data_IF_704154427526
#
_entry.id   IF_704154427526
#
_cell.length_a   1.000
_cell.length_b   1.000
_cell.length_c   1.000
_cell.angle_alpha   90.00
_cell.angle_beta   90.00
_cell.angle_gamma   90.00
#
_symmetry.space_group_name_H-M   'P 1'
#
loop_
_entity.id
_entity.type
_entity.pdbx_description
1 polymer ?
#
# COMPACT_ATOMS: atom_id res chain seq x y z
N UNK A 1 -15.65 2.21 -9.86
CA UNK A 1 -14.49 2.39 -9.24
C UNK A 1 -13.58 3.78 -10.05
N UNK A 2 -12.77 4.31 -9.37
CA UNK A 2 -11.93 4.92 -10.46
C UNK A 2 -10.60 4.62 -10.63
N UNK A 3 -9.82 4.62 -11.80
CA UNK A 3 -8.56 3.90 -12.28
C UNK A 3 -7.53 4.92 -12.48
N UNK A 4 -6.56 4.59 -12.32
CA UNK A 4 -5.31 5.25 -13.00
C UNK A 4 -4.35 4.45 -13.83
N UNK A 5 -3.78 4.66 -14.51
CA UNK A 5 -2.68 4.15 -15.31
C UNK A 5 -1.46 4.02 -14.36
N UNK A 6 -0.98 2.94 -14.81
CA UNK A 6 0.94 2.82 -14.00
C UNK A 6 1.51 1.87 -15.32
N UNK A 7 2.43 2.49 -16.07
CA UNK A 7 2.52 1.29 -17.18
C UNK A 7 1.29 1.49 -17.99
N UNK A 8 1.34 0.47 -18.25
CA UNK A 8 -0.05 -0.01 -19.19
C UNK A 8 -0.66 -0.95 -18.07
N UNK A 9 -0.66 -0.99 -16.45
CA UNK A 9 -2.00 -1.52 -16.24
C UNK A 9 -3.17 -0.44 -15.77
N UNK A 10 -3.94 -0.23 -15.47
CA UNK A 10 -5.65 0.11 -15.77
C UNK A 10 -5.94 -0.61 -13.91
N UNK A 11 -5.38 0.46 -13.09
CA UNK A 11 -5.62 0.00 -11.26
C UNK A 11 -6.60 0.64 -10.56
N UNK A 12 -6.98 0.13 -10.23
CA UNK A 12 -7.97 0.56 -9.04
C UNK A 12 -7.67 1.75 -8.47
N UNK A 13 -7.76 2.59 -8.00
CA UNK A 13 -7.02 3.49 -6.95
C UNK A 13 -7.43 3.39 -5.56
N UNK A 14 -8.40 2.55 -5.14
CA UNK A 14 -8.69 1.85 -4.11
C UNK A 14 -7.80 0.65 -3.94
N UNK A 15 -7.07 -0.15 -3.29
CA UNK A 15 -6.45 -0.91 -3.40
C UNK A 15 -6.76 -1.65 -2.41
N UNK A 16 -7.11 -3.13 -2.48
CA UNK A 16 -7.36 -4.18 -1.17
C UNK A 16 -5.90 -4.45 -0.22
N UNK A 17 -5.82 -4.24 0.67
CA UNK A 17 -4.80 -4.65 1.31
C UNK A 17 -4.94 -5.95 2.32
N UNK A 18 -4.33 -6.95 2.57
CA UNK A 18 -4.88 -8.41 2.33
C UNK A 18 -4.10 -9.16 4.00
N UNK A 19 -2.88 -8.23 4.32
CA UNK A 19 -1.96 -8.40 5.21
C UNK A 19 -2.60 -9.23 6.54
N UNK A 20 -3.99 -9.33 6.89
CA UNK A 20 -4.76 -10.07 7.92
C UNK A 20 -5.34 -11.54 7.46
N UNK A 21 -5.53 -11.96 6.01
CA UNK A 21 -6.35 -12.73 5.55
C UNK A 21 -5.19 -14.00 6.08
N UNK A 22 -6.06 -15.21 6.36
CA UNK A 22 -5.69 -16.45 6.90
C UNK A 22 -5.04 -16.75 8.17
N UNK A 23 -4.60 -15.51 8.62
CA UNK A 23 -4.09 -15.32 9.87
C UNK A 23 -5.03 -14.49 11.06
N UNK A 24 -4.96 -13.39 10.91
CA UNK A 24 -6.56 -12.91 11.59
C UNK A 24 -7.99 -12.79 10.57
N UNK A 25 -8.19 -13.11 9.56
CA UNK A 25 -9.05 -13.64 9.00
C UNK A 25 -10.03 -14.83 8.48
N UNK A 26 -10.56 -15.21 8.89
CA UNK A 26 -10.70 -16.86 8.00
C UNK A 26 -10.78 -16.62 6.78
N UNK A 27 -10.29 -17.95 6.12
CA UNK A 27 -10.53 -17.96 4.64
C UNK A 27 -11.93 -17.52 3.87
N UNK A 28 -12.92 -18.01 4.64
CA UNK A 28 -14.53 -18.17 4.31
C UNK A 28 -14.19 -16.20 4.13
N UNK A 29 -14.31 -15.37 5.27
CA UNK A 29 -14.31 -14.12 5.50
C UNK A 29 -13.71 -13.11 4.57
N UNK A 30 -12.21 -13.88 4.39
CA UNK A 30 -11.28 -13.07 3.50
C UNK A 30 -11.70 -13.08 1.38
N UNK A 31 -12.45 -14.50 1.41
CA UNK A 31 -13.17 -14.53 0.36
C UNK A 31 -14.63 -13.92 0.05
N UNK A 32 -15.35 -13.46 0.66
CA UNK A 32 -16.25 -12.85 1.15
C UNK A 32 -16.20 -11.30 0.70
N UNK A 33 -14.89 -11.08 1.16
CA UNK A 33 -14.36 -9.52 0.86
C UNK A 33 -13.72 -8.92 -0.32
N UNK A 34 -13.03 -10.47 -0.90
CA UNK A 34 -12.62 -10.73 -2.11
C UNK A 34 -13.42 -10.15 -3.57
N UNK A 35 -14.61 -11.21 -2.90
CA UNK A 35 -15.73 -11.33 -4.20
C UNK A 35 -16.26 -9.87 -4.04
N UNK A 36 -16.75 -9.49 -2.94
CA UNK A 36 -17.20 -8.13 -2.82
C UNK A 36 -16.49 -6.99 -3.45
N UNK A 37 -14.76 -7.04 -3.29
CA UNK A 37 -14.29 -6.08 -3.69
C UNK A 37 -14.13 -6.09 -5.23
N UNK A 38 -14.27 -7.25 -6.06
CA UNK A 38 -14.29 -7.54 -7.27
C UNK A 38 -15.89 -6.76 -8.00
N UNK A 39 -16.85 -7.42 -7.23
CA UNK A 39 -18.01 -6.92 -7.73
C UNK A 39 -18.18 -5.12 -7.59
N UNK A 40 -17.66 -4.16 -7.18
CA UNK A 40 -17.46 -3.16 -6.71
C UNK A 40 -16.46 -2.38 -7.79
N UNK A 41 -16.25 -3.58 -8.67
CA UNK A 41 -14.67 -3.27 -9.50
C UNK A 41 -13.38 -2.41 -9.35
N UNK A 42 -13.01 -3.61 -7.86
CA UNK A 42 -11.58 -3.53 -7.40
C UNK A 42 -10.98 -4.50 -8.47
N UNK A 43 -9.50 -3.86 -8.60
CA UNK A 43 -8.70 -5.18 -9.49
C UNK A 43 -7.29 -5.33 -8.45
N UNK A 44 -6.81 -4.03 -7.81
CA UNK A 44 -5.53 -4.34 -7.34
C UNK A 44 -5.54 -4.90 -5.93
N UNK A 45 -5.57 -5.86 -5.17
CA UNK A 45 -4.73 -7.03 -4.00
C UNK A 45 -3.21 -6.50 -3.45
N UNK A 46 -3.40 -6.03 -2.73
CA UNK A 46 -1.66 -5.86 -2.15
C UNK A 46 -1.78 -7.06 -0.76
N UNK A 47 -0.34 -7.90 -1.11
CA UNK A 47 0.06 -8.47 -0.22
C UNK A 47 1.43 -8.50 -0.01
N UNK A 48 2.05 -9.38 1.20
CA UNK A 48 3.53 -9.85 1.08
C UNK A 48 3.97 -11.33 1.61
N UNK A 49 4.94 -11.39 1.07
CA UNK A 49 5.52 -12.94 1.02
C UNK A 49 5.66 -13.07 2.93
N UNK A 50 5.71 -12.06 3.64
CA UNK A 50 5.88 -12.20 4.97
C UNK A 50 4.69 -12.32 5.85
N UNK A 51 3.42 -11.93 4.99
CA UNK A 51 2.13 -11.32 5.69
C UNK A 51 1.87 -12.85 6.15
N UNK A 52 1.15 -13.24 7.56
CA UNK A 52 1.02 -14.29 8.05
C UNK A 52 1.90 -15.21 7.51
N UNK A 53 3.20 -15.49 7.32
CA UNK A 53 4.21 -16.43 6.96
C UNK A 53 3.77 -16.87 6.02
N UNK A 54 3.25 -15.92 4.47
CA UNK A 54 2.17 -16.55 3.06
C UNK A 54 1.20 -16.95 3.47
N UNK A 55 0.19 -16.87 4.76
CA UNK A 55 -1.19 -17.17 4.40
C UNK A 55 -1.65 -16.34 3.75
N UNK A 56 -1.44 -15.27 4.00
CA UNK A 56 -2.07 -14.12 2.99
C UNK A 56 -2.13 -14.44 1.74
N UNK A 57 -1.36 -14.91 0.80
CA UNK A 57 -0.54 -15.23 -0.37
C UNK A 57 -1.74 -16.43 -0.79
N UNK A 58 -1.57 -17.85 0.13
CA UNK A 58 -2.15 -18.43 0.19
C UNK A 58 -3.66 -18.70 0.34
N UNK A 59 -4.00 -17.88 0.49
CA UNK A 59 -5.72 -17.14 0.54
C UNK A 59 -5.86 -16.94 -0.49
N UNK A 60 -5.93 -15.69 -1.24
CA UNK A 60 -5.42 -14.89 -2.47
C UNK A 60 -5.51 -16.35 -3.11
N UNK A 61 -4.54 -17.16 -3.30
CA UNK A 61 -3.89 -18.08 -4.61
C UNK A 61 -5.49 -19.07 -4.63
N UNK A 62 -5.74 -19.25 -3.31
CA UNK A 62 -7.08 -20.36 -3.29
C UNK A 62 -7.63 -19.68 -3.80
N UNK A 63 -8.44 -18.45 -3.30
CA UNK A 63 -9.72 -17.66 -4.15
C UNK A 63 -9.39 -17.43 -5.39
N UNK A 64 -8.15 -16.96 -6.04
CA UNK A 64 -8.19 -17.00 -7.48
C UNK A 64 -8.07 -18.23 -8.11
N UNK A 65 -8.04 -19.57 -7.83
CA UNK A 65 -8.34 -21.12 -8.29
C UNK A 65 -9.64 -20.78 -8.16
N UNK A 66 -10.41 -21.14 -7.29
CA UNK A 66 -11.89 -21.34 -6.48
C UNK A 66 -12.98 -20.26 -7.80
N UNK A 67 -12.40 -19.01 -8.32
CA UNK A 67 -12.72 -18.61 -8.95
C UNK A 67 -12.57 -18.33 -10.21
N UNK A 68 -11.51 -18.31 -10.70
CA UNK A 68 -11.14 -18.47 -11.98
C UNK A 68 -10.97 -17.14 -12.13
N UNK A 69 -10.29 -15.82 -10.79
CA UNK A 69 -9.83 -14.46 -10.66
C UNK A 69 -8.69 -13.66 -11.29
N UNK A 70 -7.83 -15.37 -11.53
CA UNK A 70 -6.63 -14.29 -12.15
C UNK A 70 -6.40 -13.37 -12.57
N UNK A 71 -7.01 -13.51 -13.98
CA UNK A 71 -7.17 -12.67 -14.98
C UNK A 71 -8.20 -11.44 -14.52
N UNK A 72 -8.74 -11.14 -13.55
CA UNK A 72 -9.39 -10.22 -13.34
C UNK A 72 -8.71 -9.37 -12.17
N UNK A 73 -7.81 -9.60 -11.75
CA UNK A 73 -6.69 -8.68 -10.25
C UNK A 73 -5.77 -8.33 -11.14
N UNK A 74 -4.96 -7.49 -10.14
CA UNK A 74 -3.87 -7.54 -10.65
C UNK A 74 -2.98 -7.55 -9.17
N UNK A 75 -1.75 -8.13 -8.78
CA UNK A 75 -1.24 -9.02 -8.08
C UNK A 75 -0.40 -8.07 -7.66
N UNK A 76 0.08 -6.95 -6.39
CA UNK A 76 1.13 -7.04 -6.14
C UNK A 76 1.96 -7.73 -4.54
N UNK A 77 2.76 -7.93 -4.68
CA UNK A 77 3.31 -8.79 -4.02
C UNK A 77 4.50 -7.62 -3.10
N UNK A 78 5.32 -8.53 -2.14
CA UNK A 78 6.58 -7.92 -1.51
C UNK A 78 7.72 -8.95 -1.20
N UNK A 79 8.94 -9.20 -1.37
CA UNK A 79 10.12 -9.81 -0.58
C UNK A 79 10.80 -8.96 -0.02
N UNK A 80 11.98 -9.50 0.64
CA UNK A 80 13.18 -9.24 0.86
C UNK A 80 12.80 -8.51 1.81
N UNK A 81 11.73 -8.65 2.87
CA UNK A 81 11.93 -8.06 3.90
C UNK A 81 12.84 -8.82 5.20
N UNK A 82 13.24 -7.81 6.25
CA UNK A 82 14.62 -8.03 7.10
C UNK A 82 13.79 -9.58 7.80
N UNK A 83 14.58 -10.62 7.59
CA UNK A 83 14.15 -11.36 9.16
C UNK A 83 14.48 -11.20 10.25
N UNK A 84 13.17 -12.00 10.48
CA UNK A 84 12.65 -11.53 11.97
C UNK A 84 13.08 -12.89 12.96
N UNK A 85 13.29 -12.98 14.55
CA UNK A 85 13.32 -11.53 14.61
C UNK A 85 14.25 -10.33 15.08
N UNK A 86 15.43 -11.24 14.39
CA UNK A 86 16.55 -10.64 14.42
C UNK A 86 16.97 -9.10 13.18
N UNK A 87 15.56 -8.98 12.67
CA UNK A 87 16.29 -7.80 11.35
C UNK A 87 17.06 -7.56 10.99
N UNK A 88 17.68 -8.70 10.38
CA UNK A 88 19.05 -8.96 9.37
C UNK A 88 18.59 -8.30 7.91
N UNK A 89 19.39 -7.99 7.46
CA UNK A 89 18.63 -7.62 6.38
C UNK A 89 18.91 -8.41 4.67
N UNK A 90 17.84 -8.44 4.28
CA UNK A 90 17.74 -9.28 2.74
C UNK A 90 17.68 -9.08 1.63
N UNK A 91 18.13 -7.78 1.35
CA UNK A 91 18.02 -7.12 0.04
C UNK A 91 19.64 -8.27 -0.64
N UNK A 92 18.83 -9.26 -1.39
CA UNK A 92 20.34 -9.94 -2.28
C UNK A 92 19.69 -11.14 -3.17
N UNK A 93 19.96 -11.20 -4.20
CA UNK A 93 19.82 -12.06 -5.21
C UNK A 93 18.88 -13.16 -4.75
N UNK A 94 19.46 -14.01 -3.74
CA UNK A 94 19.23 -15.15 -3.02
C UNK A 94 17.85 -15.59 -2.09
N UNK A 95 17.82 -14.29 -1.62
CA UNK A 95 16.12 -14.20 -0.75
C UNK A 95 15.50 -13.63 -2.00
N UNK A 96 15.88 -12.84 -2.32
CA UNK A 96 14.89 -12.23 -3.57
C UNK A 96 14.39 -13.53 -4.64
N UNK A 97 15.40 -14.05 -5.14
CA UNK A 97 14.44 -15.50 -5.54
C UNK A 97 13.93 -16.21 -4.95
N UNK A 98 14.16 -16.67 -3.70
CA UNK A 98 13.34 -17.67 -2.85
C UNK A 98 11.75 -16.98 -2.55
N UNK A 99 12.06 -15.77 -1.90
CA UNK A 99 10.90 -14.89 -1.88
C UNK A 99 9.68 -15.33 -3.09
N UNK A 100 10.50 -14.71 -4.28
CA UNK A 100 9.28 -14.59 -5.71
C UNK A 100 9.15 -15.74 -5.70
N UNK A 101 9.58 -17.18 -5.84
CA UNK A 101 9.39 -18.27 -6.21
C UNK A 101 8.33 -18.66 -5.20
N UNK A 102 8.24 -18.64 -4.05
CA UNK A 102 7.48 -18.99 -2.90
C UNK A 102 6.32 -17.93 -2.86
N UNK A 103 5.93 -16.62 -3.53
CA UNK A 103 5.07 -15.87 -3.65
C UNK A 103 4.56 -16.24 -4.91
N UNK A 104 5.34 -17.01 -5.71
CA UNK A 104 4.28 -17.62 -7.00
C UNK A 104 3.82 -18.92 -6.86
N UNK A 105 4.23 -19.48 -6.31
CA UNK A 105 3.51 -21.06 -5.42
C UNK A 105 2.24 -20.47 -4.93
N UNK A 106 2.64 -19.99 -3.75
CA UNK A 106 1.87 -19.18 -2.79
C UNK A 106 0.06 -18.92 -3.64
N UNK A 107 0.37 -17.93 -4.30
CA UNK A 107 -0.52 -17.36 -4.94
C UNK A 107 -0.62 -17.99 -6.40
N UNK A 108 -0.74 -19.21 -6.60
CA UNK A 108 -1.27 -19.98 -7.79
C UNK A 108 -0.49 -19.27 -8.93
N UNK A 109 -0.03 -18.86 -9.08
CA UNK A 109 0.46 -17.66 -10.78
C UNK A 109 1.85 -18.25 -10.92
N UNK A 110 1.85 -17.48 -12.39
CA UNK A 110 3.11 -17.78 -13.10
C UNK A 110 4.12 -16.41 -13.34
N UNK A 111 3.15 -15.75 -12.59
CA UNK A 111 3.86 -14.05 -12.79
C UNK A 111 2.97 -13.03 -11.69
N UNK A 112 3.71 -12.23 -11.22
CA UNK A 112 2.87 -11.21 -10.13
C UNK A 112 2.98 -9.73 -11.15
N UNK A 113 2.27 -8.74 -10.84
CA UNK A 113 1.95 -7.77 -12.10
C UNK A 113 2.95 -6.89 -11.36
N UNK A 114 3.27 -6.18 -9.97
CA UNK A 114 3.75 -5.67 -9.29
C UNK A 114 4.35 -6.16 -8.10
N UNK A 115 6.30 -6.34 -8.19
CA UNK A 115 7.13 -6.94 -7.08
C UNK A 115 7.62 -5.64 -6.48
N UNK A 116 6.99 -6.00 -5.39
CA UNK A 116 8.10 -4.94 -4.48
C UNK A 116 9.23 -5.43 -3.51
N UNK A 117 10.26 -4.68 -3.80
CA UNK A 117 11.10 -4.34 -2.57
C UNK A 117 10.25 -3.81 -0.90
N UNK A 118 10.59 -5.10 -0.06
CA UNK A 118 9.78 -4.48 1.27
C UNK A 118 10.41 -3.33 1.92
N UNK A 119 11.60 -3.73 1.85
CA UNK A 119 12.48 -2.56 2.91
C UNK A 119 13.73 -2.26 1.74
N UNK A 120 14.24 -1.02 1.91
CA UNK A 120 15.65 -0.84 1.08
C UNK A 120 16.52 -1.35 2.11
N UNK A 121 17.64 -1.19 1.45
CA UNK A 121 19.21 -1.54 1.99
C UNK A 121 20.07 -0.52 1.42
N UNK A 122 20.42 1.11 2.35
CA UNK A 122 21.04 2.10 2.00
C UNK A 122 22.34 1.82 2.19
N UNK A 123 22.72 0.54 2.82
CA UNK A 123 24.32 0.00 2.57
C UNK A 123 24.86 -0.34 0.90
N UNK A 124 23.74 -0.63 0.09
CA UNK A 124 23.87 -1.27 -0.78
C UNK A 124 23.47 -0.46 -1.95
N UNK A 125 25.03 0.10 -2.71
CA UNK A 125 24.46 0.74 -4.06
C UNK A 125 23.62 0.27 -5.18
N UNK A 126 22.35 1.74 -5.52
CA UNK A 126 21.78 0.38 -6.68
C UNK A 126 22.14 0.47 -7.64
N UNK A 127 23.14 0.48 -8.04
CA UNK A 127 24.17 -0.77 -9.26
C UNK A 127 24.25 -2.19 -8.64
N UNK A 128 23.94 -2.33 -7.42
CA UNK A 128 24.19 -3.64 -6.91
C UNK A 128 22.64 -4.26 -6.70
N UNK A 129 21.53 -3.82 -6.94
CA UNK A 129 20.14 -3.85 -6.61
C UNK A 129 19.72 -3.96 -8.14
N UNK A 130 19.49 -2.92 -8.76
CA UNK A 130 18.94 -2.92 -10.26
C UNK A 130 19.00 -3.75 -10.78
N UNK A 131 20.39 -4.40 -11.38
CA UNK A 131 20.80 -5.40 -12.08
C UNK A 131 19.82 -6.89 -11.72
N UNK A 132 19.38 -7.16 -10.11
CA UNK A 132 19.03 -8.17 -9.94
C UNK A 132 17.56 -8.40 -10.19
N UNK A 133 17.14 -7.04 -9.94
CA UNK A 133 15.76 -6.90 -10.43
C UNK A 133 15.28 -7.05 -11.62
N UNK A 134 16.12 -6.64 -11.98
CA UNK A 134 15.83 -6.50 -13.77
C UNK A 134 16.15 -7.98 -14.40
N UNK A 135 16.65 -8.71 -13.64
CA UNK A 135 16.73 -10.26 -14.07
C UNK A 135 15.49 -11.31 -14.21
N UNK A 136 14.94 -10.64 -12.76
CA UNK A 136 13.57 -11.40 -12.44
C UNK A 136 12.32 -10.93 -13.58
N UNK A 137 12.94 -9.66 -13.98
CA UNK A 137 11.88 -8.99 -14.77
C UNK A 137 11.85 -9.74 -16.36
N UNK A 138 13.13 -9.32 -16.83
CA UNK A 138 13.18 -10.69 -18.45
C UNK A 138 13.27 -12.44 -17.78
N UNK A 139 12.96 -12.98 -16.81
CA UNK A 139 12.63 -14.02 -16.67
C UNK A 139 11.08 -14.23 -16.66
N UNK A 140 10.27 -13.15 -16.76
CA UNK A 140 8.88 -13.29 -17.23
C UNK A 140 8.16 -13.11 -15.91
N UNK A 141 8.51 -13.22 -14.70
CA UNK A 141 7.79 -13.56 -13.78
C UNK A 141 7.80 -12.10 -12.83
N UNK A 142 7.99 -10.57 -13.24
CA UNK A 142 7.45 -9.98 -12.58
C UNK A 142 7.60 -9.16 -14.04
N UNK A 143 6.12 -8.10 -13.84
CA UNK A 143 5.84 -7.45 -14.49
C UNK A 143 6.52 -5.85 -15.10
N UNK A 144 6.20 -5.57 -13.89
CA UNK A 144 7.01 -4.42 -12.92
C UNK A 144 7.35 -4.19 -11.63
N UNK A 145 8.18 -3.02 -11.04
CA UNK A 145 9.09 -3.21 -10.44
C UNK A 145 7.99 -2.02 -8.92
N UNK A 146 8.55 -2.27 -8.29
CA UNK A 146 7.66 -1.17 -7.23
C UNK A 146 8.84 -0.86 -5.69
N UNK A 147 9.50 0.17 -5.35
CA UNK A 147 9.61 0.21 -3.96
C UNK A 147 9.18 0.33 -2.95
N UNK A 148 8.74 -0.30 -1.69
CA UNK A 148 8.55 0.36 -0.43
C UNK A 148 9.45 0.10 0.26
N UNK A 149 9.02 1.57 0.95
CA UNK A 149 10.23 2.21 2.15
C UNK A 149 11.47 2.88 1.54
N UNK A 150 11.52 3.04 0.25
CA UNK A 150 12.50 3.98 -0.46
C UNK A 150 12.11 4.86 -0.18
N UNK A 151 13.05 6.14 0.11
CA UNK A 151 12.75 7.39 0.09
C UNK A 151 12.75 8.18 -1.54
N UNK A 152 11.69 8.91 -1.97
CA UNK A 152 11.69 9.23 -3.15
C UNK A 152 12.59 9.54 -3.81
N UNK A 153 13.66 10.13 -2.70
CA UNK A 153 15.18 10.78 -3.83
C UNK A 153 16.00 8.94 -4.17
N UNK A 154 16.10 7.97 -3.22
CA UNK A 154 16.75 7.31 -3.65
C UNK A 154 16.00 6.34 -5.17
N UNK A 155 14.65 6.12 -4.77
CA UNK A 155 13.87 5.64 -6.40
C UNK A 155 14.67 6.46 -7.38
N UNK A 156 14.49 7.93 -7.90
CA UNK A 156 15.08 8.31 -8.61
C UNK A 156 16.31 8.10 -9.13
N UNK A 157 17.07 8.14 -7.60
CA UNK A 157 18.99 7.46 -8.09
C UNK A 157 18.46 5.98 -8.96
N UNK A 158 18.32 5.19 -8.43
CA UNK A 158 17.53 4.01 -8.72
C UNK A 158 17.13 3.77 -10.21
N UNK A 159 16.05 4.50 -10.83
CA UNK A 159 15.31 4.99 -11.98
C UNK A 159 16.52 5.58 -12.73
N UNK A 160 17.38 6.45 -12.39
CA UNK A 160 18.27 7.41 -12.78
C UNK A 160 19.66 5.98 -14.01
N UNK A 161 19.98 5.72 -12.98
CA UNK A 161 20.97 4.17 -13.09
C UNK A 161 20.55 3.07 -13.90
N UNK A 162 18.94 2.77 -13.66
CA UNK A 162 18.28 1.91 -14.73
C UNK A 162 18.08 2.34 -16.02
N UNK A 163 17.98 3.30 -16.35
CA UNK A 163 18.13 4.33 -17.40
C UNK A 163 19.15 4.45 -17.88
N UNK A 164 20.51 4.71 -17.37
CA UNK A 164 21.43 4.56 -17.89
C UNK A 164 22.20 3.34 -18.58
N UNK A 165 21.66 2.51 -17.69
CA UNK A 165 21.99 0.78 -18.23
C UNK A 165 20.98 -0.35 -18.88
N UNK A 166 19.75 0.72 -19.18
CA UNK A 166 18.92 -0.37 -20.11
C UNK A 166 18.48 -1.21 -19.60
N UNK A 167 18.27 -0.72 -18.00
CA UNK A 167 17.69 -1.79 -16.91
C UNK A 167 15.96 -1.46 -16.67
N UNK A 168 15.36 -2.22 -16.14
CA UNK A 168 13.56 -2.20 -15.51
C UNK A 168 14.20 -0.83 -14.52
N UNK A 169 13.31 -0.22 -14.97
CA UNK A 169 12.41 0.99 -13.61
C UNK A 169 11.68 0.93 -12.84
N UNK A 170 11.84 1.10 -11.57
CA UNK A 170 10.76 1.52 -10.56
C UNK A 170 9.79 2.10 -11.01
N UNK A 171 8.39 1.67 -11.16
CA UNK A 171 6.80 2.13 -11.70
C UNK A 171 6.11 2.54 -10.93
N UNK A 172 6.51 2.31 -8.80
CA UNK A 172 5.78 2.90 -8.44
C UNK A 172 6.02 3.25 -7.04
N UNK A 173 5.88 3.00 -5.89
CA UNK A 173 6.20 3.57 -4.62
C UNK A 173 4.93 3.12 -4.06
N UNK A 174 5.44 2.50 -2.87
CA UNK A 174 4.60 2.28 -1.53
C UNK A 174 5.20 2.46 0.09
N UNK A 175 4.65 3.56 0.30
CA UNK A 175 5.40 4.47 1.90
C UNK A 175 4.41 4.47 2.78
N UNK A 176 4.10 5.04 3.93
CA UNK A 176 3.53 4.76 4.79
C UNK A 176 3.21 6.24 4.58
N UNK A 177 1.63 6.29 4.32
CA UNK A 177 0.75 7.96 4.01
C UNK A 177 -0.91 8.03 4.59
N UNK A 178 -0.84 8.54 5.06
CA UNK A 178 -2.54 8.79 5.94
C UNK A 178 -3.31 10.50 5.66
N UNK A 179 -4.20 11.01 6.14
CA UNK A 179 -4.66 12.33 6.16
C UNK A 179 -4.07 12.96 7.43
N UNK A 180 -3.45 11.91 8.49
CA UNK A 180 -3.15 12.31 9.80
C UNK A 180 -1.85 12.94 9.25
N UNK A 181 -0.82 14.00 10.25
CA UNK A 181 0.80 14.18 10.20
C UNK A 181 0.95 13.36 10.75
N UNK A 182 2.24 11.92 10.48
CA UNK A 182 2.96 10.84 11.08
C UNK A 182 4.04 11.55 12.07
N UNK A 183 4.25 11.16 13.49
CA UNK A 183 5.42 11.56 13.95
C UNK A 183 5.89 10.34 13.92
N UNK A 184 7.19 10.44 12.98
CA UNK A 184 7.94 9.08 12.51
C UNK A 184 8.70 8.74 13.55
N UNK A 185 9.46 9.37 14.38
CA UNK A 185 10.05 9.47 16.18
C UNK A 185 9.54 8.22 17.08
N UNK A 186 7.92 8.32 17.16
CA UNK A 186 7.30 7.42 17.57
C UNK A 186 7.28 5.77 16.71
N UNK A 187 7.34 5.76 15.29
CA UNK A 187 7.05 4.90 14.85
C UNK A 187 8.42 3.69 15.83
N UNK A 188 7.46 2.15 16.10
CA UNK A 188 8.53 1.12 16.60
C UNK A 188 9.35 0.35 15.66
N UNK A 189 9.27 1.05 14.38
CA UNK A 189 10.46 0.77 12.98
C UNK A 189 10.37 2.25 12.33
N UNK A 190 12.02 1.96 12.65
CA UNK A 190 12.24 3.54 12.42
C UNK A 190 13.04 3.53 10.38
N UNK A 191 12.83 2.26 9.97
CA UNK A 191 13.01 1.74 8.64
C UNK A 191 11.80 1.81 7.65
N UNK A 192 10.52 2.29 8.14
CA UNK A 192 9.73 2.95 7.88
C UNK A 192 9.78 4.47 7.11
N UNK A 193 9.28 4.37 5.47
CA UNK A 193 9.16 5.70 4.58
C UNK A 193 7.76 6.15 5.34
N UNK A 194 7.68 7.50 5.29
CA UNK A 194 6.22 8.48 5.69
C UNK A 194 6.49 9.53 4.81
N UNK A 195 5.54 9.68 4.33
CA UNK A 195 4.87 10.59 3.31
C UNK A 195 4.74 12.26 4.48
N UNK A 196 6.36 12.82 4.10
CA UNK A 196 6.20 13.99 4.82
C UNK A 196 6.54 14.98 3.10
N UNK A 197 6.40 16.28 3.71
CA UNK A 197 6.46 17.72 2.38
C UNK A 197 7.55 17.14 1.57
N UNK A 198 8.86 16.57 2.04
CA UNK A 198 9.82 16.81 1.65
C UNK A 198 9.48 15.59 0.32
N UNK A 199 9.25 14.31 0.93
CA UNK A 199 8.84 13.33 0.13
C UNK A 199 7.54 13.54 -1.07
N UNK A 200 6.59 14.43 -0.29
CA UNK A 200 5.47 15.09 -1.43
C UNK A 200 6.30 15.53 -2.91
N UNK A 201 6.72 16.86 -2.28
CA UNK A 201 7.68 17.65 -3.37
C UNK A 201 8.42 16.53 -4.64
N UNK A 202 8.62 15.58 -4.03
CA UNK A 202 10.08 14.56 -4.24
C UNK A 202 8.82 14.00 -5.37
N UNK A 203 7.73 13.54 -5.27
CA UNK A 203 6.73 12.77 -6.01
C UNK A 203 6.10 13.88 -6.87
N UNK A 204 5.76 15.08 -6.46
CA UNK A 204 4.87 15.90 -7.36
C UNK A 204 5.57 16.21 -9.01
N UNK A 205 7.16 15.82 -8.30
CA UNK A 205 8.24 16.23 -9.39
C UNK A 205 8.52 14.96 -10.26
N UNK A 206 8.69 13.73 -9.66
CA UNK A 206 8.71 12.69 -10.73
C UNK A 206 7.89 12.18 -10.97
N UNK A 207 6.69 12.72 -10.66
CA UNK A 207 5.28 11.68 -11.15
C UNK A 207 4.67 10.61 -10.79
N UNK A 208 5.90 9.89 -9.85
CA UNK A 208 5.45 8.69 -9.53
C UNK A 208 4.38 8.33 -8.87
N UNK A 209 3.33 7.48 -9.03
CA UNK A 209 2.27 7.26 -8.04
C UNK A 209 2.74 6.63 -7.06
N UNK A 210 2.22 6.69 -6.30
CA UNK A 210 2.23 6.23 -4.47
C UNK A 210 0.99 5.36 -4.20
N UNK A 211 1.46 4.39 -3.98
CA UNK A 211 0.40 3.14 -3.28
C UNK A 211 0.56 3.77 -1.65
N UNK A 212 -0.46 4.19 -0.78
CA UNK A 212 -0.20 4.31 0.49
C UNK A 212 -0.91 3.22 1.72
N UNK A 213 0.12 2.77 1.97
CA UNK A 213 -0.09 1.64 3.17
C UNK A 213 -0.56 2.77 4.58
N UNK A 214 -1.12 1.96 5.70
CA UNK A 214 -2.13 2.50 6.46
C UNK A 214 -2.90 3.82 6.33
N UNK A 215 -3.27 4.22 5.37
CA UNK A 215 -3.99 5.31 4.47
C UNK A 215 -5.20 5.09 5.48
N UNK A 216 -5.93 4.35 6.54
CA UNK A 216 -6.82 5.03 7.54
C UNK A 216 -6.42 5.10 8.53
N UNK A 217 -5.02 5.45 8.77
CA UNK A 217 -4.65 5.79 10.28
C UNK A 217 -5.04 5.07 11.42
N UNK A 218 -5.32 3.46 10.64
CA UNK A 218 -5.55 2.72 11.97
C UNK A 218 -7.50 3.33 12.17
N UNK A 219 -7.89 3.84 11.73
CA UNK A 219 -9.34 4.59 12.02
C UNK A 219 -9.36 5.46 12.76
N UNK A 220 -8.21 6.37 12.92
CA UNK A 220 -8.28 7.52 14.20
C UNK A 220 -9.15 8.42 13.76
N UNK A 221 -9.73 8.55 12.83
CA UNK A 221 -10.78 9.77 12.79
C UNK A 221 -11.80 9.64 13.28
N UNK A 222 -12.27 8.21 12.97
CA UNK A 222 -13.72 7.29 13.60
C UNK A 222 -13.32 7.04 15.05
N UNK A 223 -12.01 7.18 15.55
CA UNK A 223 -12.16 7.20 16.86
C UNK A 223 -12.03 8.39 17.79
N UNK A 224 -12.08 9.53 17.07
CA UNK A 224 -12.04 10.64 17.45
C UNK A 224 -13.02 11.21 17.55
N UNK A 225 -13.91 10.74 16.51
CA UNK A 225 -15.43 11.00 16.49
C UNK A 225 -16.34 10.51 17.69
N UNK A 226 -15.88 8.90 17.41
CA UNK A 226 -16.69 8.34 18.92
C UNK A 226 -16.45 8.72 20.38
N UNK A 227 -14.95 9.02 20.51
CA UNK A 227 -14.43 9.03 21.72
C UNK A 227 -13.75 10.17 22.71
N UNK A 228 -13.81 11.07 21.35
CA UNK A 228 -13.04 12.61 21.82
C UNK A 228 -11.36 12.13 21.24
N UNK A 229 -10.68 12.98 21.70
CA UNK A 229 -8.94 13.22 21.60
C UNK A 229 -8.27 12.45 22.78
N UNK A 230 -8.83 12.44 23.80
CA UNK A 230 -8.80 11.97 25.66
C UNK A 230 -9.31 10.36 25.47
N UNK A 231 -10.23 9.97 24.55
CA UNK A 231 -10.26 8.52 24.18
C UNK A 231 -9.57 7.88 23.24
N UNK A 232 -8.59 8.45 22.45
CA UNK A 232 -7.33 7.48 22.01
C UNK A 232 -6.62 6.58 22.38
N UNK A 233 -6.25 5.45 22.00
CA UNK A 233 -5.35 4.72 22.45
C UNK A 233 -3.74 4.91 22.30
N UNK A 234 -3.18 4.67 23.67
CA UNK A 234 -1.63 5.53 23.53
C UNK A 234 -0.57 4.97 21.95
N UNK A 235 -0.57 4.08 21.66
CA UNK A 235 -0.28 3.46 20.12
C UNK A 235 -0.66 5.12 18.79
N UNK A 236 -2.04 5.33 19.25
CA UNK A 236 -2.48 6.02 18.01
C UNK A 236 -2.07 7.19 18.56
N UNK A 237 -2.40 8.44 19.78
CA UNK A 237 -2.44 9.53 20.18
C UNK A 237 -0.75 9.62 19.87
N UNK A 238 0.09 8.51 20.41
CA UNK A 238 1.43 9.10 20.28
C UNK A 238 2.10 9.26 18.76
N UNK A 239 1.34 8.24 17.69
CA UNK A 239 1.79 8.45 16.68
C UNK A 239 1.63 9.38 15.51
N UNK A 240 -0.05 9.89 15.68
CA UNK A 240 -0.82 10.70 15.70
C UNK A 240 -1.38 12.21 15.53
N UNK A 241 -1.56 12.40 16.91
CA UNK A 241 -2.07 13.57 17.84
C UNK A 241 -0.92 14.67 17.51
N UNK A 242 -1.25 15.68 16.58
CA UNK A 242 -0.61 16.93 16.89
C UNK A 242 -1.21 18.03 16.42
N UNK A 243 -1.21 19.00 16.45
CA UNK A 243 -2.06 20.40 15.85
C UNK A 243 -2.25 20.36 14.73
N UNK A 244 -1.54 19.66 13.51
CA UNK A 244 -1.82 19.93 12.00
C UNK A 244 -3.03 18.19 12.06
N UNK A 245 -2.82 17.73 12.43
CA UNK A 245 -4.03 16.26 12.82
C UNK A 245 -5.11 16.85 13.23
N UNK A 246 -4.87 17.52 14.60
CA UNK A 246 -6.35 18.14 15.15
C UNK A 246 -6.76 18.71 13.87
N UNK A 247 -6.71 19.62 13.28
CA UNK A 247 -6.82 20.41 12.47
C UNK A 247 -7.48 19.73 11.24
N UNK A 248 -6.99 18.74 10.48
CA UNK A 248 -7.41 18.61 9.63
C UNK A 248 -8.50 17.23 10.40
N UNK A 249 -8.35 17.03 11.86
CA UNK A 249 -9.87 16.19 11.91
C UNK A 249 -10.85 16.74 12.33
N UNK A 250 -11.07 18.13 12.18
CA UNK A 250 -12.24 18.71 12.24
C UNK A 250 -12.69 19.40 11.01
N UNK A 251 -11.80 19.61 9.87
CA UNK A 251 -12.43 19.46 8.57
C UNK A 251 -13.00 17.75 8.21
N UNK A 252 -12.52 16.71 8.45
CA UNK A 252 -13.08 15.64 8.21
C UNK A 252 -14.15 15.24 9.25
N UNK A 253 -14.17 15.54 10.34
CA UNK A 253 -15.33 15.56 11.15
C UNK A 253 -16.84 16.52 10.91
N UNK A 254 -16.35 18.21 10.43
CA UNK A 254 -17.33 18.95 9.49
C UNK A 254 -17.74 18.19 8.39
N UNK A 255 -17.13 17.65 7.93
CA UNK A 255 -17.75 16.67 6.57
C UNK A 255 -18.48 15.40 6.51
N UNK A 256 -17.53 14.73 7.55
CA UNK A 256 -18.89 13.90 8.01
C UNK A 256 -20.17 14.12 8.58
N UNK A 257 -20.61 15.21 9.61
CA UNK A 257 -21.61 15.09 9.81
C UNK A 257 -22.48 16.04 9.02
N UNK A 258 -21.98 16.89 7.56
CA UNK A 258 -22.58 17.45 6.86
C UNK A 258 -23.00 16.01 5.14
N UNK A 259 -22.25 15.26 5.54
CA UNK A 259 -22.52 13.83 4.36
C UNK A 259 -23.10 13.01 4.75
N UNK A 260 -23.00 12.38 6.29
CA UNK A 260 -23.06 11.40 6.48
C UNK A 260 -22.33 10.51 6.53
N UNK A 261 -21.14 10.54 5.82
CA UNK A 261 -20.14 9.91 5.26
C UNK A 261 -19.23 9.47 6.74
N UNK A 262 -18.67 8.76 6.18
CA UNK A 262 -17.52 8.20 7.88
C UNK A 262 -16.56 8.83 7.47
N UNK A 263 -15.94 9.18 8.96
CA UNK A 263 -14.65 9.67 8.90
C UNK A 263 -13.20 9.25 8.19
N UNK A 264 -13.58 7.95 8.16
CA UNK A 264 -12.79 7.04 7.49
C UNK A 264 -13.06 7.34 6.01
N UNK A 265 -13.83 7.78 5.33
CA UNK A 265 -14.16 6.83 3.84
C UNK A 265 -13.73 8.84 3.39
N UNK A 266 -13.42 9.50 4.47
CA UNK A 266 -13.38 11.28 4.10
C UNK A 266 -11.86 11.31 3.61
N UNK A 267 -11.18 11.15 4.85
CA UNK A 267 -9.72 10.56 5.02
C UNK A 267 -8.97 10.18 3.97
N UNK A 268 -9.89 8.51 3.28
CA UNK A 268 -9.80 8.14 2.32
C UNK A 268 -9.27 8.94 0.57
N UNK A 269 -10.94 9.79 0.85
CA UNK A 269 -11.23 10.98 -0.40
C UNK A 269 -9.90 11.91 -0.46
N UNK A 270 -9.73 12.23 0.79
CA UNK A 270 -8.23 13.13 0.77
C UNK A 270 -7.08 12.88 -0.06
N UNK A 271 -6.76 11.56 0.12
CA UNK A 271 -5.68 11.19 -0.40
C UNK A 271 -5.91 10.32 -1.74
N UNK A 272 -7.18 10.20 -1.93
CA UNK A 272 -7.42 10.48 -3.67
C UNK A 272 -7.41 11.12 -4.60
N UNK A 273 -7.98 12.74 -3.86
CA UNK A 273 -7.22 13.99 -4.41
C UNK A 273 -6.22 14.68 -4.68
N UNK A 274 -5.20 14.48 -3.80
CA UNK A 274 -3.96 14.72 -3.70
C UNK A 274 -3.69 14.92 -5.02
N UNK A 275 -2.83 16.14 -5.31
CA UNK A 275 -1.88 16.51 -6.48
C UNK A 275 -0.62 15.04 -6.88
N UNK A 276 -0.26 14.51 -5.93
CA UNK A 276 0.49 13.43 -6.32
C UNK A 276 -0.77 11.92 -6.62
N UNK A 277 -0.23 11.74 -7.44
CA UNK A 277 -0.77 9.95 -7.39
C UNK A 277 -1.31 9.38 -6.69
N UNK A 278 -2.33 9.10 -5.96
CA UNK A 278 -2.24 8.14 -4.78
C UNK A 278 -2.99 7.05 -5.24
N UNK A 279 -2.79 5.93 -4.43
CA UNK A 279 -3.44 4.34 -4.62
C UNK A 279 -3.62 4.12 -3.22
N UNK A 280 -4.46 4.78 -2.65
CA UNK A 280 -4.85 4.00 -0.95
C UNK A 280 -5.03 2.56 -0.68
N UNK A 281 -4.16 1.98 0.24
CA UNK A 281 -4.35 0.80 0.23
C UNK A 281 -5.39 0.29 1.96
N UNK A 282 -6.16 -0.12 1.07
CA UNK A 282 -7.52 -0.55 2.84
C UNK A 282 -7.26 -1.77 3.01
N UNK A 283 -7.32 -1.54 4.78
CA UNK A 283 -7.17 -2.32 5.58
C UNK A 283 -8.67 -3.01 6.02
N UNK A 284 -9.20 -4.22 5.44
CA UNK A 284 -10.99 -4.19 6.21
C UNK A 284 -10.94 -5.58 6.50
N UNK A 285 -11.79 -5.52 7.83
CA UNK A 285 -12.16 -6.89 8.60
C UNK A 285 -13.75 -7.96 8.43
N UNK A 286 -13.69 -7.18 7.60
CA UNK A 286 -15.46 -7.25 6.92
C UNK A 286 -15.48 -6.26 5.44
N UNK A 287 -16.69 -7.28 5.10
CA UNK A 287 -17.66 -6.36 4.09
C UNK A 287 -18.46 -5.35 3.98
N UNK A 288 -18.90 -4.95 5.07
CA UNK A 288 -19.20 -4.18 5.73
C UNK A 288 -18.46 -2.85 5.72
N UNK A 289 -16.62 -3.07 6.30
CA UNK A 289 -16.16 -1.97 6.28
C UNK A 289 -15.08 -1.64 5.08
N UNK A 290 -15.43 -2.71 4.08
CA UNK A 290 -15.25 -2.40 2.65
C UNK A 290 -15.84 -1.67 2.15
N UNK A 291 -17.28 -1.82 2.52
CA UNK A 291 -18.15 -0.74 1.92
C UNK A 291 -18.26 0.13 2.15
N UNK A 292 -17.94 0.62 3.37
CA UNK A 292 -17.95 1.98 3.72
C UNK A 292 -16.34 2.56 3.24
N UNK A 293 -15.57 1.97 3.19
CA UNK A 293 -14.44 2.74 2.91
C UNK A 293 -14.18 2.79 0.94
N UNK A 294 -15.18 1.83 0.68
CA UNK A 294 -15.43 2.39 -1.18
C UNK A 294 -16.42 3.82 -0.88
N UNK A 295 -17.18 4.53 0.14
CA UNK A 295 -18.15 5.77 0.01
C UNK A 295 -16.48 7.02 -0.39
N UNK A 296 -15.75 6.49 -0.12
CA UNK A 296 -14.39 7.68 -0.66
C UNK A 296 -14.73 8.24 -1.79
N UNK A 297 -15.13 7.34 -2.92
CA UNK A 297 -15.02 7.39 -4.12
C UNK A 297 -16.62 8.72 -5.02
N UNK A 298 -17.13 8.60 -3.83
CA UNK A 298 -18.35 9.09 -4.26
C UNK A 298 -18.27 10.70 -3.72
N UNK A 299 -17.65 11.21 -2.74
CA UNK A 299 -17.45 12.58 -2.13
C UNK A 299 -17.30 13.50 -2.99
N UNK A 300 -17.80 14.28 -3.19
CA UNK A 300 -17.79 15.37 -4.47
C UNK A 300 -16.37 16.24 -4.42
N UNK A 301 -15.64 16.76 -5.79
CA UNK A 301 -14.52 16.99 -4.91
C UNK A 301 -14.31 18.87 -4.64
N UNK A 302 -15.66 19.63 -4.80
CA UNK A 302 -15.61 20.82 -3.75
C UNK A 302 -15.53 20.65 -2.61
N UNK A 303 -15.68 19.34 -1.70
CA UNK A 303 -15.64 19.28 -0.31
C UNK A 303 -13.88 19.32 0.13
N UNK A 304 -12.80 19.48 -0.88
CA UNK A 304 -11.40 19.58 -0.82
C UNK A 304 -10.82 21.01 -1.78
N UNK A 305 -11.48 21.91 -2.03
CA UNK A 305 -11.06 22.91 -2.77
C UNK A 305 -10.74 23.89 -1.58
N UNK A 306 -10.14 23.34 -0.41
CA UNK A 306 -9.36 24.18 0.37
C UNK A 306 -8.24 24.91 0.19
#
# INVERSE_FOLDING_TARGET
MIYTTVRNLSLSRLSLGTAPFGSGIPQKNAFDILDRYLDMGGNLLDTAAVYGFGLSEKTIGAWMLERGARNHVFISTKGCHPSLPDWSKRVNETALREDLENSLRNLNTDHIDVYFLHRDDEELPVSAIMPMLDRMVREGKIRYLGASNWTAKRINEANAFARANNLTEFSISQIMWNSAQINKSKLSDQTLVVMDEAEHEEYLQSKMPVMAYTSQARGLFSHIQEKGYDGLPAPLSSVYLNDVTRSRAEQILAISKETGLSPTAISLARLLRDSVTCLPIIGVSSVARLEESMQALRLPDEYFNI
#
